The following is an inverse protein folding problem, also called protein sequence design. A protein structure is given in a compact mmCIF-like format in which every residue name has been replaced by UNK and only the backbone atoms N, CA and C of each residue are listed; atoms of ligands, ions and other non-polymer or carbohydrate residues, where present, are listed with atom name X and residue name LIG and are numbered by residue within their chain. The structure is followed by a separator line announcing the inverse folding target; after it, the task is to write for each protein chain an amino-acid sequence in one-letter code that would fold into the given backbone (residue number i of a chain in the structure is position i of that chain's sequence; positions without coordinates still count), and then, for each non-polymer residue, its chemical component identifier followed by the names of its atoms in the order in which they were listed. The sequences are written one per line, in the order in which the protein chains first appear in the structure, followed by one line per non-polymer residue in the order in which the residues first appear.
data_IF_340878550993
#
_entry.id   IF_340878550993
#
_cell.length_a   1.000
_cell.length_b   1.000
_cell.length_c   1.000
_cell.angle_alpha   90.00
_cell.angle_beta   90.00
_cell.angle_gamma   90.00
#
_symmetry.space_group_name_H-M   'P 1'
#
loop_
_entity.id
_entity.type
_entity.pdbx_description
1 polymer ?
#
# COMPACT_ATOMS: atom_id res chain seq x y z
N UNK A 1 26.73 -12.27 13.22
CA UNK A 1 26.00 -10.95 13.38
C UNK A 1 24.84 -11.66 12.09
N UNK A 2 23.65 -12.24 12.71
CA UNK A 2 22.68 -12.53 12.17
C UNK A 2 22.09 -11.45 11.28
N UNK A 3 22.06 -10.95 10.39
CA UNK A 3 20.99 -10.10 9.67
C UNK A 3 19.87 -10.21 9.39
N UNK A 4 18.76 -8.86 10.28
CA UNK A 4 17.32 -9.06 9.64
C UNK A 4 16.99 -9.22 8.29
N UNK A 5 16.35 -10.48 7.78
CA UNK A 5 15.67 -10.31 6.47
C UNK A 5 15.28 -9.31 6.14
N UNK A 6 15.57 -8.44 4.60
CA UNK A 6 14.18 -7.68 4.02
C UNK A 6 14.01 -8.14 3.05
N UNK A 7 12.97 -7.35 3.13
CA UNK A 7 11.99 -7.79 1.95
C UNK A 7 11.53 -7.16 0.76
N UNK A 8 11.80 -7.09 -0.39
CA UNK A 8 11.75 -6.46 -1.66
C UNK A 8 10.30 -6.13 -2.03
N UNK A 9 10.03 -4.74 -1.86
CA UNK A 9 9.18 -3.84 -1.79
C UNK A 9 8.22 -4.04 -3.67
N UNK A 10 7.13 -4.64 -3.86
CA UNK A 10 6.90 -4.62 -5.15
C UNK A 10 5.28 -4.00 -5.48
N UNK A 11 5.15 -2.88 -6.06
CA UNK A 11 4.22 -2.47 -6.28
C UNK A 11 3.30 -2.99 -7.87
N UNK A 12 2.21 -3.48 -7.40
CA UNK A 12 1.15 -4.00 -8.54
C UNK A 12 1.08 -2.87 -9.50
N UNK A 13 0.38 -2.94 -10.34
CA UNK A 13 -0.16 -2.25 -11.49
C UNK A 13 -1.14 -0.91 -11.39
N UNK A 14 -2.08 -2.09 -10.49
CA UNK A 14 -3.38 -1.65 -10.20
C UNK A 14 -2.56 -0.67 -8.68
N UNK A 15 -2.00 -0.65 -7.76
CA UNK A 15 -1.36 0.16 -6.75
C UNK A 15 -0.42 1.31 -7.30
N UNK A 16 0.19 1.08 -8.48
CA UNK A 16 0.43 2.72 -9.57
C UNK A 16 -0.31 3.13 -10.03
N UNK A 17 -1.32 2.64 -10.44
CA UNK A 17 -2.23 3.40 -10.54
C UNK A 17 -3.73 4.25 -9.51
N UNK A 18 -3.44 3.34 -8.37
CA UNK A 18 -3.66 4.18 -7.49
C UNK A 18 -3.13 5.35 -6.78
N UNK A 19 -2.21 5.58 -7.12
CA UNK A 19 -0.96 6.10 -6.40
C UNK A 19 -1.09 7.67 -7.42
N UNK A 20 -0.78 7.51 -8.93
CA UNK A 20 -0.86 8.04 -9.91
C UNK A 20 -2.17 9.20 -9.99
N UNK A 21 -3.85 8.43 -9.53
CA UNK A 21 -4.79 8.48 -9.52
C UNK A 21 -4.82 9.50 -8.71
N UNK A 22 -4.49 9.54 -7.63
CA UNK A 22 -4.52 10.33 -6.21
C UNK A 22 -3.28 11.12 -6.00
N UNK A 23 -1.97 11.02 -6.70
CA UNK A 23 -1.40 12.47 -6.88
C UNK A 23 -1.88 13.49 -7.71
N UNK A 24 -2.70 12.94 -8.92
CA UNK A 24 -3.11 13.80 -9.56
C UNK A 24 -4.52 14.42 -9.30
N UNK A 25 -5.20 13.86 -8.24
CA UNK A 25 -6.08 14.17 -7.37
C UNK A 25 -5.69 15.46 -6.84
N UNK A 26 -4.75 15.30 -6.00
CA UNK A 26 -4.34 15.89 -4.87
C UNK A 26 -3.78 17.36 -5.55
N UNK A 27 -3.23 17.17 -6.56
CA UNK A 27 -2.22 18.64 -7.39
C UNK A 27 -3.43 19.22 -8.11
N UNK A 28 -4.75 18.64 -8.55
CA UNK A 28 -6.13 19.10 -9.08
C UNK A 28 -6.82 20.19 -7.92
N UNK A 29 -6.65 19.07 -6.87
CA UNK A 29 -7.65 19.79 -5.73
C UNK A 29 -7.16 21.22 -4.93
N UNK A 30 -6.14 20.85 -5.06
CA UNK A 30 -5.39 21.96 -4.24
C UNK A 30 -4.48 23.01 -5.26
N UNK A 31 -4.16 22.88 -6.31
CA UNK A 31 -3.71 23.91 -7.35
C UNK A 31 -2.41 23.43 -7.02
N UNK A 32 -1.63 22.55 -6.76
CA UNK A 32 -0.18 22.53 -5.90
C UNK A 32 0.57 21.37 -6.52
N UNK A 33 1.15 21.28 -8.03
CA UNK A 33 1.77 19.76 -7.94
C UNK A 33 2.98 19.08 -6.88
N UNK A 34 3.68 20.64 -6.49
CA UNK A 34 4.67 20.01 -5.15
C UNK A 34 3.61 19.06 -3.76
N UNK A 35 2.62 19.97 -3.53
CA UNK A 35 1.88 18.71 -2.43
C UNK A 35 1.89 17.53 -2.54
N UNK A 36 1.48 17.19 -4.14
CA UNK A 36 1.01 15.87 -4.76
C UNK A 36 2.61 15.08 -4.75
N UNK A 37 3.73 15.69 -5.18
CA UNK A 37 4.81 14.76 -4.85
C UNK A 37 5.12 14.68 -3.42
N UNK A 38 5.14 15.73 -2.58
CA UNK A 38 5.36 15.57 -1.48
C UNK A 38 4.90 14.27 -0.66
N UNK A 39 3.47 13.99 -1.02
CA UNK A 39 2.34 12.80 -0.52
C UNK A 39 2.53 11.75 -0.82
N UNK A 40 3.69 11.67 -1.97
CA UNK A 40 3.96 10.79 -3.00
C UNK A 40 5.24 9.87 -2.21
N UNK A 41 5.93 10.90 -1.99
CA UNK A 41 7.53 10.35 -2.01
C UNK A 41 7.35 10.34 -0.26
N UNK A 42 6.45 10.79 0.57
CA UNK A 42 6.10 10.16 1.99
C UNK A 42 5.70 9.06 2.05
N UNK A 43 4.66 8.71 0.96
CA UNK A 43 4.06 7.18 1.25
C UNK A 43 4.94 6.55 0.72
N UNK A 44 5.88 6.70 -0.35
CA UNK A 44 6.65 5.32 -0.67
C UNK A 44 7.46 5.23 0.59
N UNK A 45 7.83 6.72 1.19
CA UNK A 45 9.47 6.32 2.69
C UNK A 45 8.69 5.23 3.74
N UNK A 46 7.67 5.80 4.06
CA UNK A 46 6.88 4.66 5.03
C UNK A 46 6.57 3.62 4.33
N UNK A 47 6.12 3.25 3.22
CA UNK A 47 6.13 2.02 2.76
C UNK A 47 7.04 0.93 3.02
N UNK A 48 8.11 1.81 2.39
CA UNK A 48 9.73 1.04 2.55
C UNK A 48 10.03 0.78 3.98
N UNK A 49 9.95 1.60 4.91
CA UNK A 49 10.27 1.91 6.34
C UNK A 49 9.58 0.98 6.91
N UNK A 50 8.32 0.62 6.82
CA UNK A 50 7.48 -0.45 7.78
C UNK A 50 7.48 -1.70 7.21
N UNK A 51 7.76 -2.16 5.81
CA UNK A 51 7.32 -3.17 5.30
C UNK A 51 8.27 -4.05 4.99
N UNK A 52 9.69 -3.90 5.00
CA UNK A 52 10.80 -4.34 4.54
C UNK A 52 11.54 -4.98 5.58
N UNK A 53 11.25 -5.04 6.65
CA UNK A 53 11.85 -5.56 7.73
C UNK A 53 10.73 -6.68 8.25
N UNK A 54 9.62 -5.83 8.94
CA UNK A 54 8.67 -6.95 9.46
C UNK A 54 7.48 -6.46 9.22
N UNK A 55 7.23 -7.38 7.46
CA UNK A 55 5.82 -7.23 7.36
C UNK A 55 4.69 -7.50 7.25
N UNK A 56 4.73 -8.49 8.58
CA UNK A 56 3.78 -9.52 9.31
C UNK A 56 3.50 -8.60 10.28
N UNK A 57 4.08 -7.26 10.66
CA UNK A 57 3.22 -6.80 11.68
C UNK A 57 2.18 -5.78 11.74
N UNK A 58 1.69 -5.76 10.85
CA UNK A 58 0.35 -5.41 10.87
C UNK A 58 -0.87 -6.64 10.35
N UNK A 59 -2.34 -5.66 10.87
CA UNK A 59 -3.16 -7.25 11.15
C UNK A 59 -3.41 -7.28 9.72
N UNK A 60 -4.24 -8.55 9.12
CA UNK A 60 -4.67 -9.25 7.93
C UNK A 60 -5.91 -8.20 7.84
N UNK A 61 -6.73 -7.74 6.88
CA UNK A 61 -7.36 -7.41 6.10
C UNK A 61 -8.79 -8.28 6.30
N UNK A 62 -9.63 -8.11 7.17
CA UNK A 62 -10.79 -9.51 7.85
C UNK A 62 -11.76 -8.94 7.00
N UNK A 63 -11.47 -9.45 5.47
CA UNK A 63 -13.06 -9.28 4.27
C UNK A 63 -12.27 -10.37 3.80
N UNK A 64 -12.96 -11.07 3.37
CA UNK A 64 -12.80 -12.18 2.28
C UNK A 64 -13.94 -11.95 1.16
N UNK A 65 -13.19 -12.34 -0.12
CA UNK A 65 -11.66 -13.50 0.26
C UNK A 65 -10.41 -13.36 0.50
N UNK A 66 -10.25 -11.32 0.73
CA UNK A 66 -9.15 -11.25 0.67
C UNK A 66 -8.18 -11.58 1.84
N UNK A 67 -9.01 -11.70 2.83
CA UNK A 67 -8.05 -12.01 4.19
C UNK A 67 -7.84 -13.85 4.20
N UNK A 68 -8.50 -14.51 3.13
CA UNK A 68 -7.85 -16.07 2.83
C UNK A 68 -6.89 -15.88 1.55
N UNK A 69 -6.61 -14.58 0.54
CA UNK A 69 -5.78 -14.27 0.41
C UNK A 69 -4.45 -13.86 0.57
N UNK A 70 -4.56 -13.64 2.38
CA UNK A 70 -3.47 -12.75 2.68
C UNK A 70 -3.13 -11.83 2.65
N UNK A 71 -4.52 -10.78 2.27
CA UNK A 71 -4.03 -9.65 2.11
C UNK A 71 -3.79 -8.44 3.46
N UNK A 72 -3.28 -8.00 3.97
CA UNK A 72 -2.95 -7.06 5.28
C UNK A 72 -3.50 -5.84 5.09
N UNK A 73 -3.33 -4.48 6.16
CA UNK A 73 -3.53 -3.84 5.71
C UNK A 73 -2.23 -2.94 6.56
N UNK A 74 -1.95 -1.99 6.07
CA UNK A 74 -1.07 -0.61 6.39
C UNK A 74 -1.61 0.62 7.10
N UNK A 75 -2.30 1.59 7.97
CA UNK A 75 -3.31 2.52 7.89
C UNK A 75 -2.07 3.66 8.37
N UNK A 76 -1.76 4.33 7.37
CA UNK A 76 -0.99 5.93 7.80
C UNK A 76 -2.11 7.07 8.02
N UNK A 77 -1.59 8.13 8.13
CA UNK A 77 -2.74 9.39 8.60
C UNK A 77 -3.71 9.25 7.59
N UNK A 78 -3.45 9.13 6.28
CA UNK A 78 -4.94 9.48 5.30
C UNK A 78 -4.74 8.51 3.94
N UNK A 79 -4.15 7.49 4.41
CA UNK A 79 -4.51 5.94 3.59
C UNK A 79 -4.47 4.95 4.04
N UNK A 80 -4.65 3.73 3.37
CA UNK A 80 -4.73 2.75 3.93
C UNK A 80 -4.47 1.60 2.47
N UNK A 81 -3.27 1.09 2.80
CA UNK A 81 -2.40 0.40 2.22
C UNK A 81 -2.67 -1.30 2.07
N UNK A 82 -3.18 -1.74 0.76
CA UNK A 82 -3.25 -3.09 1.22
C UNK A 82 -2.04 -4.00 0.57
N UNK A 83 -1.45 -4.82 1.02
CA UNK A 83 -0.56 -6.05 0.25
C UNK A 83 -0.79 -7.60 0.99
N UNK A 84 0.19 -7.93 -0.04
CA UNK A 84 0.26 -9.36 0.53
C UNK A 84 2.05 -9.40 1.10
N UNK A 85 2.40 -10.33 1.46
CA UNK A 85 3.48 -10.97 1.78
C UNK A 85 4.09 -12.61 0.75
N UNK A 86 4.59 -12.71 0.21
CA UNK A 86 5.53 -13.49 -0.33
C UNK A 86 6.91 -13.92 0.47
N UNK A 87 6.64 -15.18 1.53
CA UNK A 87 7.93 -14.89 2.36
C UNK A 87 8.72 -15.92 2.15
N UNK A 88 8.34 -16.82 0.48
CA UNK A 88 9.52 -17.73 0.19
C UNK A 88 10.29 -16.42 -0.52
N UNK A 89 9.95 -16.06 -1.20
CA UNK A 89 10.21 -15.03 -2.30
C UNK A 89 10.70 -13.93 -1.98
N UNK A 90 10.50 -13.34 -0.40
CA UNK A 90 10.50 -12.56 0.33
C UNK A 90 10.71 -11.13 -0.98
N UNK A 91 9.53 -10.97 -0.71
CA UNK A 91 9.02 -9.89 -1.73
C UNK A 91 7.29 -9.35 -0.97
N UNK A 92 7.48 -7.89 -0.81
CA UNK A 92 5.72 -7.19 0.01
C UNK A 92 5.03 -7.03 -1.51
N UNK A 93 4.17 -7.72 -1.82
CA UNK A 93 3.19 -6.98 -3.16
C UNK A 93 2.13 -5.81 -2.61
N UNK A 94 2.56 -4.91 -2.99
CA UNK A 94 1.56 -3.42 -2.78
C UNK A 94 0.67 -3.55 -3.86
N UNK A 95 -1.14 -4.25 -3.01
CA UNK A 95 -2.07 -4.19 -4.16
C UNK A 95 -2.74 -3.20 -4.23
N UNK A 96 -3.18 -2.51 -3.22
CA UNK A 96 -4.06 -1.11 -3.44
C UNK A 96 -3.35 -0.20 -2.28
N UNK A 97 -3.85 1.13 -3.08
CA UNK A 97 -3.34 2.16 -2.20
C UNK A 97 -4.73 3.12 -1.87
N UNK A 98 -5.45 3.04 -0.57
CA UNK A 98 -6.89 3.32 -0.75
C UNK A 98 -6.74 4.63 0.26
N UNK A 99 -8.09 5.68 -0.02
CA UNK A 99 -8.39 6.91 1.07
C UNK A 99 -8.88 6.62 2.15
N UNK A 100 -8.47 6.56 3.44
CA UNK A 100 -9.25 6.17 4.68
C UNK A 100 -10.68 6.65 4.27
N UNK A 101 -11.51 5.99 4.43
CA UNK A 101 -13.18 5.77 4.39
C UNK A 101 -13.67 5.65 3.13
N UNK A 102 -12.78 5.22 1.87
CA UNK A 102 -13.33 4.35 1.26
C UNK A 102 -13.75 2.89 1.08
N UNK A 103 -14.69 2.53 0.19
CA UNK A 103 -14.54 1.04 0.28
C UNK A 103 -14.10 0.46 -0.20
N UNK A 104 -13.20 -0.22 0.92
CA UNK A 104 -11.96 -1.07 0.61
C UNK A 104 -12.02 -2.65 -0.50
N UNK A 105 -13.19 -3.33 -0.05
CA UNK A 105 -14.05 -4.25 -0.64
C UNK A 105 -14.28 -4.41 -1.90
N UNK A 106 -15.13 -3.00 -2.27
CA UNK A 106 -15.50 -3.06 -3.62
C UNK A 106 -13.93 -2.34 -4.06
N UNK A 107 -13.32 -1.53 -3.76
CA UNK A 107 -11.89 -1.01 -4.49
C UNK A 107 -11.29 -2.71 -5.31
N UNK A 108 -10.81 -3.64 -4.47
CA UNK A 108 -10.38 -4.51 -4.26
C UNK A 108 -10.65 -5.49 -5.54
N UNK A 109 -12.20 -5.42 -5.63
CA UNK A 109 -13.01 -6.52 -6.61
C UNK A 109 -12.53 -5.52 -7.88
N UNK A 110 -12.77 -4.18 -7.69
CA UNK A 110 -12.77 -3.41 -9.36
C UNK A 110 -11.46 -4.16 -9.57
N UNK A 111 -10.22 -4.06 -9.14
CA UNK A 111 -8.96 -5.01 -9.86
C UNK A 111 -8.87 -6.21 -10.23
N UNK A 112 -9.48 -6.90 -9.29
CA UNK A 112 -9.19 -8.25 -9.48
C UNK A 112 -9.87 -8.40 -11.86
#
# INVERSE_FOLDING_TARGET
MAQIPQYKIVYTESAIQDIEEKADYIAAQFHDPDLAEEWYFQLKFEIQKQLTTFPFKYQPYHVEPWEGRGVRQYVTRNDVVLYSVDEDGRQVFIRAVCTRGQDLAAHLAEQD
#
